data_IF_752903887619
#
_entry.id   IF_752903887619
#
_cell.length_a   1.000
_cell.length_b   1.000
_cell.length_c   1.000
_cell.angle_alpha   90.00
_cell.angle_beta   90.00
_cell.angle_gamma   90.00
#
_symmetry.space_group_name_H-M   'P 1'
#
loop_
_entity.id
_entity.type
_entity.pdbx_description
1 polymer ?
#
# COMPACT_ATOMS: atom_id res chain seq x y z
N UNK A 1 6.76 24.38 -3.15
CA UNK A 1 6.58 23.80 -3.63
C UNK A 1 8.06 22.17 -3.73
N UNK A 2 7.61 21.12 -2.97
CA UNK A 2 8.94 20.05 -2.99
C UNK A 2 8.98 19.40 -4.33
N UNK A 3 10.10 18.83 -4.66
CA UNK A 3 10.81 18.72 -5.70
C UNK A 3 8.91 17.18 -5.90
N UNK A 4 8.32 17.27 -7.16
CA UNK A 4 8.25 15.73 -7.62
C UNK A 4 8.71 14.36 -7.32
N UNK A 5 7.78 13.65 -6.77
CA UNK A 5 9.01 12.59 -6.24
C UNK A 5 8.50 11.47 -7.09
N UNK A 6 9.35 10.36 -7.17
CA UNK A 6 8.93 9.26 -8.41
C UNK A 6 8.26 8.22 -7.79
N UNK A 7 7.31 8.53 -6.79
CA UNK A 7 6.52 7.80 -5.83
C UNK A 7 5.05 8.04 -6.64
N UNK A 8 4.18 6.68 -6.95
CA UNK A 8 2.78 6.54 -7.23
C UNK A 8 2.64 5.68 -5.84
N UNK A 9 1.64 6.48 -4.85
CA UNK A 9 0.87 5.84 -4.07
C UNK A 9 -0.64 5.32 -4.06
N UNK A 10 -1.21 3.99 -3.80
CA UNK A 10 -2.06 3.77 -3.37
C UNK A 10 -2.76 3.96 -1.96
N UNK A 11 -3.87 4.93 -2.23
CA UNK A 11 -4.53 5.48 -0.71
C UNK A 11 -6.21 5.17 -0.83
N UNK A 12 -6.35 5.09 0.22
CA UNK A 12 -7.57 4.48 0.58
C UNK A 12 -8.02 3.51 1.63
N UNK A 13 -9.35 3.10 1.75
CA UNK A 13 -9.74 1.86 2.54
C UNK A 13 -8.87 0.95 3.00
N UNK A 14 -9.22 -0.38 2.84
CA UNK A 14 -8.48 -1.78 3.13
C UNK A 14 -8.14 -2.26 1.25
N UNK A 15 -7.26 -1.68 1.20
CA UNK A 15 -6.52 -1.59 -0.69
C UNK A 15 -6.44 -3.41 -0.59
N UNK A 16 -6.06 -3.75 0.33
CA UNK A 16 -5.52 -5.30 0.26
C UNK A 16 -6.66 -6.29 0.53
N UNK A 17 -7.46 -5.72 0.79
CA UNK A 17 -8.64 -6.46 0.49
C UNK A 17 -9.29 -6.78 -0.92
N UNK A 18 -9.46 -6.39 -1.85
CA UNK A 18 -8.71 -6.24 -3.27
C UNK A 18 -7.55 -6.28 -3.33
N UNK A 19 -6.44 -7.33 -3.21
CA UNK A 19 -5.38 -7.05 -3.68
C UNK A 19 -5.07 -7.30 -5.24
N UNK A 20 -5.48 -7.73 -6.40
CA UNK A 20 -5.62 -8.29 -7.51
C UNK A 20 -5.19 -7.28 -8.42
N UNK A 21 -5.87 -5.77 -8.34
CA UNK A 21 -6.45 -5.04 -8.78
C UNK A 21 -4.97 -4.64 -8.51
N UNK A 22 -4.81 -4.32 -7.11
CA UNK A 22 -3.44 -3.70 -7.09
C UNK A 22 -1.96 -3.83 -7.58
N UNK A 23 -1.75 -5.20 -7.60
CA UNK A 23 -0.70 -6.02 -7.49
C UNK A 23 -0.36 -6.08 -8.95
N UNK A 24 -1.63 -6.66 -9.98
CA UNK A 24 -1.02 -6.10 -11.62
C UNK A 24 -0.87 -4.52 -12.02
N UNK A 25 -2.04 -3.79 -10.97
CA UNK A 25 -1.32 -2.68 -12.04
C UNK A 25 0.05 -2.13 -11.13
N UNK A 26 0.81 -2.55 -10.15
CA UNK A 26 2.15 -1.75 -9.64
C UNK A 26 3.18 -2.67 -10.49
N UNK A 27 2.53 -3.95 -11.32
CA UNK A 27 3.50 -4.36 -11.96
C UNK A 27 3.78 -3.56 -13.48
N UNK A 28 2.29 -3.25 -13.97
CA UNK A 28 2.14 -2.30 -15.15
C UNK A 28 3.09 -1.39 -15.24
N UNK A 29 2.84 -0.39 -13.73
CA UNK A 29 3.40 0.63 -13.05
C UNK A 29 4.95 0.36 -12.98
N UNK A 30 5.44 -0.42 -13.14
CA UNK A 30 6.68 -1.01 -12.93
C UNK A 30 7.81 -1.21 -14.58
N UNK A 31 6.77 -1.57 -15.16
CA UNK A 31 6.78 -1.86 -16.74
C UNK A 31 6.90 -0.38 -17.30
N UNK A 32 6.35 0.63 -17.39
CA UNK A 32 6.38 1.95 -17.29
C UNK A 32 7.55 2.49 -17.67
N UNK A 33 8.43 2.89 -16.75
CA UNK A 33 9.66 3.29 -16.34
C UNK A 33 10.38 2.77 -15.35
N UNK A 34 11.62 2.61 -15.52
CA UNK A 34 12.91 2.56 -14.14
C UNK A 34 12.62 3.82 -13.41
N UNK A 35 12.83 3.23 -12.21
CA UNK A 35 13.22 4.41 -10.94
C UNK A 35 11.78 4.94 -10.32
N UNK A 36 10.18 3.99 -11.11
CA UNK A 36 9.12 4.66 -9.90
C UNK A 36 9.04 3.77 -8.89
N UNK A 37 8.44 4.48 -7.45
CA UNK A 37 8.45 3.56 -6.68
C UNK A 37 6.89 3.50 -6.34
N UNK A 38 6.83 2.88 -5.73
CA UNK A 38 5.21 2.15 -5.51
C UNK A 38 5.08 2.33 -4.42
N UNK A 39 3.96 2.73 -3.82
CA UNK A 39 3.52 2.88 -2.09
C UNK A 39 2.12 2.44 -1.66
N UNK A 40 2.05 1.71 -0.99
CA UNK A 40 0.44 1.16 -0.59
C UNK A 40 0.39 1.86 1.39
N UNK A 41 -0.69 2.34 1.03
CA UNK A 41 -0.93 3.58 2.45
C UNK A 41 -2.32 2.58 2.78
N UNK A 42 -2.50 1.89 4.04
CA UNK A 42 -3.95 1.18 4.61
C UNK A 42 -3.55 0.83 6.01
N UNK A 43 -4.78 0.66 6.26
CA UNK A 43 -5.08 0.45 7.94
C UNK A 43 -3.70 -1.41 8.01
N UNK A 44 -3.59 -1.55 7.23
CA UNK A 44 -3.79 -3.22 7.62
C UNK A 44 -4.40 -4.23 7.61
N UNK A 45 -5.71 -4.61 7.55
CA UNK A 45 -6.89 -5.28 7.58
C UNK A 45 -6.74 -6.79 6.89
N UNK A 46 -6.40 -6.19 5.30
CA UNK A 46 -5.92 -6.63 4.13
C UNK A 46 -4.90 -7.48 3.92
N UNK A 47 -3.42 -7.63 4.77
CA UNK A 47 -2.19 -7.56 5.34
C UNK A 47 -2.02 -8.64 5.40
N UNK A 48 -2.76 -10.09 4.76
CA UNK A 48 -2.28 -11.45 5.17
C UNK A 48 -1.08 -11.26 4.27
N UNK A 49 -0.19 -12.67 4.69
CA UNK A 49 1.06 -13.28 4.48
C UNK A 49 1.09 -13.21 2.92
N UNK A 50 -0.16 -13.87 2.39
CA UNK A 50 -0.40 -14.33 1.47
C UNK A 50 -0.33 -12.62 0.21
N UNK A 51 -0.96 -12.23 0.59
CA UNK A 51 -1.66 -10.81 -0.13
C UNK A 51 -0.03 -9.57 -0.09
N UNK A 52 0.37 -10.05 1.29
CA UNK A 52 1.71 -9.08 1.30
C UNK A 52 2.73 -9.88 0.48
N UNK A 53 2.88 -10.80 0.10
CA UNK A 53 3.93 -11.48 -0.98
C UNK A 53 3.44 -11.03 -2.15
N UNK A 54 2.18 -11.56 -2.45
CA UNK A 54 1.85 -11.05 -4.01
C UNK A 54 2.21 -9.17 -4.28
N UNK A 55 1.37 -8.46 -3.60
CA UNK A 55 1.72 -7.24 -3.32
C UNK A 55 3.71 -7.22 -3.44
N UNK A 56 4.45 -7.09 -2.90
CA UNK A 56 5.96 -7.37 -2.58
C UNK A 56 6.51 -8.05 -4.31
N UNK A 57 5.71 -9.10 -4.74
CA UNK A 57 6.36 -9.97 -6.01
C UNK A 57 6.20 -9.50 -7.38
N UNK A 58 5.05 -8.39 -7.34
CA UNK A 58 4.59 -7.19 -8.15
C UNK A 58 4.98 -6.27 -8.35
N UNK A 59 6.00 -5.41 -7.48
CA UNK A 59 6.74 -4.03 -7.40
C UNK A 59 6.14 -3.26 -6.09
N UNK A 60 5.48 -3.70 -5.46
CA UNK A 60 5.64 -2.78 -4.34
C UNK A 60 6.50 -2.74 -3.44
N UNK A 61 6.96 -1.29 -3.26
CA UNK A 61 8.83 -1.20 -2.69
C UNK A 61 8.06 -0.48 -1.24
N UNK A 62 7.10 -0.34 -1.21
CA UNK A 62 6.82 0.29 0.28
C UNK A 62 5.33 0.30 1.16
N UNK A 63 5.21 -0.20 2.32
CA UNK A 63 4.08 0.00 3.04
C UNK A 63 3.89 1.39 3.90
N UNK A 64 2.50 1.54 3.86
CA UNK A 64 2.66 2.81 5.22
C UNK A 64 1.24 2.30 5.80
N UNK A 65 1.86 1.63 7.58
CA UNK A 65 0.13 1.00 8.16
C UNK A 65 -0.05 2.71 9.02
N UNK A 66 -1.32 2.77 8.58
CA UNK A 66 -2.56 3.71 9.46
C UNK A 66 -2.63 3.29 10.58
N UNK A 67 -1.82 3.68 11.88
CA UNK A 67 -1.95 2.93 13.24
C UNK A 67 -2.64 4.00 14.20
N UNK A 68 -3.44 4.15 14.05
CA UNK A 68 -4.52 5.28 14.84
C UNK A 68 -3.83 5.68 16.44
N UNK A 69 -4.21 4.35 17.17
CA UNK A 69 -3.94 4.48 18.61
C UNK A 69 -2.79 2.88 19.02
N UNK A 70 -1.94 3.05 19.69
CA UNK A 70 -1.24 1.97 20.42
C UNK A 70 -1.90 0.90 21.51
N UNK A 71 -3.70 1.92 21.66
CA UNK A 71 -3.75 0.90 22.91
C UNK A 71 -5.55 0.81 22.67
N UNK A 72 -5.91 -0.24 22.61
CA UNK A 72 -7.26 -0.59 22.71
C UNK A 72 -8.66 -0.24 23.30
N UNK A 73 -7.85 0.75 23.88
CA UNK A 73 -9.16 1.85 24.97
C UNK A 73 -9.42 3.05 24.37
N UNK A 74 -8.83 3.67 23.05
CA UNK A 74 -9.11 4.67 22.03
C UNK A 74 -10.03 4.57 20.98
N UNK A 75 -9.95 2.96 20.48
CA UNK A 75 -10.32 3.15 19.01
C UNK A 75 -12.15 2.58 19.65
N UNK A 76 -12.89 2.76 20.16
CA UNK A 76 -13.97 2.38 20.75
C UNK A 76 -14.77 3.66 20.90
N UNK A 77 -14.19 4.95 20.54
CA UNK A 77 -15.07 6.16 21.20
C UNK A 77 -14.79 7.11 19.27
N UNK A 78 -14.78 6.36 18.35
CA UNK A 78 -14.65 6.92 17.05
C UNK A 78 -16.02 6.14 16.05
#
# INVERSE_FOLDING_TARGET
MGPARNIIAFTGGDLACQPEFHYLTSEEIKGQREGLCVLFEANGYGFTPTNLYRLKAYGSDAFWLDIKAYDNVKYLED
#
